data_IF_798111943369
#
_entry.id   IF_798111943369
#
_cell.length_a   1.000
_cell.length_b   1.000
_cell.length_c   1.000
_cell.angle_alpha   90.00
_cell.angle_beta   90.00
_cell.angle_gamma   90.00
#
_symmetry.space_group_name_H-M   'P 1'
#
loop_
_entity.id
_entity.type
_entity.pdbx_description
1 polymer ?
#
# COMPACT_ATOMS: atom_id res chain seq x y z
N UNK A 1 -30.78 -12.19 3.17
CA UNK A 1 -30.91 -11.08 3.03
C UNK A 1 -29.43 -10.64 2.34
N UNK A 2 -29.28 -9.76 1.01
CA UNK A 2 -27.94 -9.31 0.72
C UNK A 2 -26.99 -8.66 1.99
N UNK A 3 -26.22 -9.01 1.84
CA UNK A 3 -24.47 -8.12 3.11
C UNK A 3 -24.88 -6.88 2.52
N UNK A 4 -25.44 -5.72 2.70
CA UNK A 4 -25.18 -4.28 2.75
C UNK A 4 -23.47 -4.29 3.00
N UNK A 5 -22.43 -4.53 1.43
CA UNK A 5 -21.26 -3.82 1.17
C UNK A 5 -21.37 -2.15 1.78
N UNK A 6 -20.77 -2.45 3.19
CA UNK A 6 -20.21 -0.80 4.43
C UNK A 6 -19.28 -0.49 2.89
N UNK A 7 -19.22 1.29 2.50
CA UNK A 7 -18.72 1.92 1.83
C UNK A 7 -17.42 2.16 2.32
N UNK A 8 -16.89 2.73 1.59
CA UNK A 8 -15.03 2.86 2.01
C UNK A 8 -15.25 4.31 3.32
N UNK A 9 -14.85 3.59 4.20
CA UNK A 9 -14.62 4.79 5.52
C UNK A 9 -16.24 4.90 6.01
N UNK A 10 -16.64 3.75 5.96
CA UNK A 10 -18.18 3.74 6.48
C UNK A 10 -18.47 3.28 7.57
N UNK A 11 -18.42 4.09 8.77
CA UNK A 11 -17.82 3.52 10.09
C UNK A 11 -19.56 4.11 11.08
N UNK A 12 -20.37 3.19 11.63
CA UNK A 12 -21.20 3.27 12.48
C UNK A 12 -21.33 4.27 13.23
N UNK A 13 -22.23 4.55 14.31
CA UNK A 13 -22.23 5.48 15.48
C UNK A 13 -21.46 4.72 16.88
N UNK A 14 -21.54 3.39 16.69
CA UNK A 14 -20.66 2.83 17.56
C UNK A 14 -18.93 2.61 17.33
N UNK A 15 -18.77 2.24 16.04
CA UNK A 15 -17.60 2.42 15.63
C UNK A 15 -16.99 3.62 15.40
N UNK A 16 -17.93 4.80 15.33
CA UNK A 16 -17.15 6.43 16.43
C UNK A 16 -17.27 6.36 17.23
N UNK A 17 -17.51 6.20 18.12
CA UNK A 17 -17.53 5.89 20.01
C UNK A 17 -16.28 5.49 20.09
N UNK A 18 -16.01 4.14 19.35
CA UNK A 18 -15.04 3.88 19.95
C UNK A 18 -13.75 3.91 19.55
N UNK A 19 -13.72 4.92 18.34
CA UNK A 19 -12.97 5.58 17.86
C UNK A 19 -12.01 6.66 18.80
N UNK A 20 -13.29 7.54 19.25
CA UNK A 20 -13.13 8.56 20.52
C UNK A 20 -12.92 7.90 21.95
N UNK A 21 -13.06 6.62 22.05
CA UNK A 21 -12.16 6.04 23.19
C UNK A 21 -11.00 5.71 22.92
N UNK A 22 -10.29 5.28 21.68
CA UNK A 22 -9.14 4.89 21.32
C UNK A 22 -8.37 6.85 21.28
N UNK A 23 -8.63 7.65 21.01
CA UNK A 23 -8.29 9.37 20.96
C UNK A 23 -7.93 9.23 22.26
N UNK A 24 -9.34 9.21 23.01
CA UNK A 24 -9.08 9.78 24.65
C UNK A 24 -8.05 9.38 25.37
N UNK A 25 -7.17 8.15 24.88
CA UNK A 25 -6.01 7.19 25.60
C UNK A 25 -5.12 7.38 24.91
N UNK A 26 -4.72 8.68 23.95
CA UNK A 26 -3.61 8.99 22.77
C UNK A 26 -3.06 9.82 24.05
N UNK A 27 -3.50 10.86 24.43
CA UNK A 27 -2.68 12.08 25.28
C UNK A 27 -1.53 11.35 27.10
N UNK A 28 -2.63 10.12 27.22
CA UNK A 28 -1.98 9.63 28.16
C UNK A 28 -0.55 8.72 27.71
N UNK A 29 -0.76 7.98 26.91
CA UNK A 29 -0.24 7.12 26.01
C UNK A 29 1.21 8.12 25.74
N UNK A 30 0.86 9.28 25.05
CA UNK A 30 2.18 9.80 24.55
C UNK A 30 2.70 10.38 25.70
N UNK A 31 1.79 11.32 26.59
CA UNK A 31 2.86 11.58 27.68
C UNK A 31 3.15 10.65 28.29
N UNK A 32 3.07 9.27 28.79
CA UNK A 32 3.97 8.17 29.88
C UNK A 32 5.34 7.82 28.29
N UNK A 33 4.88 7.93 26.80
CA UNK A 33 5.95 7.67 26.33
C UNK A 33 6.90 8.89 26.21
N UNK A 34 6.84 10.71 26.35
CA UNK A 34 7.48 11.38 26.43
C UNK A 34 8.25 11.32 27.71
N UNK A 35 7.65 11.36 28.30
CA UNK A 35 8.51 10.78 29.83
C UNK A 35 9.67 9.66 29.94
N UNK A 36 8.96 8.63 29.31
CA UNK A 36 9.81 7.53 28.96
C UNK A 36 11.04 7.36 28.22
N UNK A 37 10.86 7.80 27.15
CA UNK A 37 12.02 7.98 25.82
C UNK A 37 13.06 8.10 26.35
N UNK A 38 13.66 9.20 27.35
CA UNK A 38 14.73 9.21 27.27
C UNK A 38 15.31 8.24 28.15
N UNK A 39 15.01 6.78 29.00
CA UNK A 39 14.73 5.69 29.60
C UNK A 39 15.28 4.53 28.56
N UNK A 40 14.75 4.88 27.44
CA UNK A 40 14.47 3.89 26.68
C UNK A 40 15.76 3.45 26.04
N UNK A 41 16.58 2.01 25.59
CA UNK A 41 17.99 2.09 25.31
C UNK A 41 17.74 2.80 23.58
N UNK A 42 16.21 2.10 23.25
CA UNK A 42 15.71 2.35 21.67
C UNK A 42 15.35 3.96 21.36
N UNK A 43 14.63 4.83 22.38
CA UNK A 43 14.01 6.02 22.20
C UNK A 43 14.83 7.01 22.33
N UNK A 44 15.84 6.74 23.66
CA UNK A 44 16.88 7.72 23.80
C UNK A 44 17.76 8.59 22.75
N UNK A 45 18.02 8.19 21.42
CA UNK A 45 18.26 8.60 20.07
C UNK A 45 17.79 9.64 19.33
N UNK A 46 16.36 9.57 19.63
CA UNK A 46 15.10 9.73 18.61
C UNK A 46 14.99 10.99 18.96
N UNK A 47 14.78 12.08 18.27
CA UNK A 47 13.94 13.01 18.07
C UNK A 47 12.52 12.83 19.11
N UNK A 48 12.49 13.93 20.07
CA UNK A 48 11.15 13.96 20.87
C UNK A 48 9.93 13.87 19.52
N UNK A 49 9.58 14.72 18.53
CA UNK A 49 8.57 14.41 17.18
C UNK A 49 8.34 13.08 16.85
N UNK A 50 9.88 12.23 16.58
CA UNK A 50 9.83 11.06 16.16
C UNK A 50 9.28 10.13 17.15
N UNK A 51 9.36 10.11 18.67
CA UNK A 51 9.34 9.09 19.74
C UNK A 51 7.59 9.54 19.83
N UNK A 52 6.66 10.97 19.83
CA UNK A 52 5.84 10.74 19.84
C UNK A 52 4.82 10.44 18.66
N UNK A 53 5.35 10.76 17.36
CA UNK A 53 4.47 9.72 16.06
C UNK A 53 4.71 8.68 16.28
N UNK A 54 5.61 8.09 16.78
CA UNK A 54 5.75 6.00 16.80
C UNK A 54 4.90 6.08 17.86
N UNK A 55 4.97 6.65 19.09
CA UNK A 55 4.05 6.67 20.07
C UNK A 55 2.64 6.34 19.70
N UNK A 56 2.75 7.36 19.11
CA UNK A 56 0.45 7.97 18.56
C UNK A 56 0.77 6.48 17.33
N UNK A 57 1.25 6.15 16.52
CA UNK A 57 0.94 5.22 15.80
C UNK A 57 0.29 3.74 16.29
N UNK A 58 2.05 3.55 17.35
CA UNK A 58 1.78 2.18 18.29
C UNK A 58 0.45 2.56 19.11
N UNK A 59 -0.08 3.04 19.82
CA UNK A 59 -1.03 3.27 20.37
C UNK A 59 -2.73 3.24 19.68
N UNK A 60 -2.81 3.69 18.25
CA UNK A 60 -4.15 3.71 17.70
C UNK A 60 -4.03 2.76 16.91
N UNK A 61 -5.12 1.35 17.79
CA UNK A 61 -5.70 0.37 17.44
C UNK A 61 -7.32 0.41 16.87
N UNK A 62 -6.90 0.80 15.68
CA UNK A 62 -8.09 0.74 14.62
C UNK A 62 -8.36 -0.09 14.23
N UNK A 63 -9.84 -0.64 13.71
CA UNK A 63 -9.94 -1.37 12.48
C UNK A 63 -9.83 -0.95 11.35
N UNK A 64 -9.78 -1.45 9.76
CA UNK A 64 -9.52 -0.78 8.55
C UNK A 64 -10.82 0.05 8.55
N UNK A 65 -11.86 -0.21 8.39
CA UNK A 65 -12.75 0.80 8.20
C UNK A 65 -12.66 2.00 8.78
N UNK A 66 -12.17 1.94 10.36
CA UNK A 66 -12.01 3.16 11.20
C UNK A 66 -10.84 3.73 10.75
N UNK A 67 -9.24 3.45 10.49
CA UNK A 67 -8.43 3.90 9.83
C UNK A 67 -9.23 4.92 8.55
N UNK A 68 -9.87 4.01 7.46
CA UNK A 68 -9.92 4.93 6.23
C UNK A 68 -10.77 5.85 6.91
N UNK A 69 -11.90 6.03 7.90
CA UNK A 69 -12.59 7.39 8.22
C UNK A 69 -11.43 8.59 8.99
N UNK A 70 -10.71 8.09 9.93
CA UNK A 70 -9.73 9.02 10.32
C UNK A 70 -8.83 9.55 9.60
N UNK A 71 -8.51 8.74 8.45
CA UNK A 71 -7.49 9.50 7.80
C UNK A 71 -8.43 10.29 6.37
N UNK A 72 -9.21 10.39 6.66
CA UNK A 72 -10.47 11.63 5.90
C UNK A 72 -11.60 10.88 5.11
N UNK A 73 -11.26 9.48 5.23
CA UNK A 73 -12.65 8.78 4.06
C UNK A 73 -12.29 9.38 2.40
N UNK A 74 -11.01 9.95 2.03
CA UNK A 74 -10.23 11.07 1.35
C UNK A 74 -9.77 9.29 0.39
N UNK A 75 -10.20 9.20 -0.92
CA UNK A 75 -9.58 7.98 -1.88
C UNK A 75 -8.10 9.23 -2.63
N UNK A 76 -7.54 8.30 -2.73
CA UNK A 76 -6.26 8.69 -3.43
C UNK A 76 -6.58 9.39 -4.36
N UNK A 77 -7.26 9.55 -4.89
CA UNK A 77 -7.32 10.52 -5.70
C UNK A 77 -8.03 11.85 -5.54
N UNK A 78 -8.85 12.10 -4.45
CA UNK A 78 -9.23 13.47 -3.80
C UNK A 78 -7.64 13.41 -2.69
N UNK A 79 -6.92 12.83 -2.11
CA UNK A 79 -5.30 13.22 -1.88
C UNK A 79 -4.06 13.76 -2.70
N UNK A 80 -4.35 12.99 -4.27
CA UNK A 80 -3.60 13.79 -4.93
C UNK A 80 -3.93 14.66 -5.24
N UNK A 81 -5.32 15.35 -5.73
CA UNK A 81 -5.69 16.37 -6.39
C UNK A 81 -5.74 17.53 -5.29
N UNK A 82 -6.00 17.78 -4.15
CA UNK A 82 -5.45 18.57 -3.03
C UNK A 82 -4.17 18.96 -2.18
N UNK A 83 -3.51 17.91 -2.32
CA UNK A 83 -2.11 17.94 -2.53
C UNK A 83 -1.52 18.77 -3.85
N UNK A 84 -1.77 18.33 -5.06
CA UNK A 84 -1.00 18.72 -6.23
C UNK A 84 -1.26 20.54 -5.95
N UNK A 85 -2.94 20.75 -6.25
CA UNK A 85 -3.26 21.91 -6.02
C UNK A 85 -2.47 23.01 -5.02
N UNK A 86 -2.59 22.31 -3.56
CA UNK A 86 -1.74 23.33 -2.81
C UNK A 86 -0.43 23.39 -2.91
N UNK A 87 0.55 22.74 -3.87
CA UNK A 87 1.54 22.77 -4.18
C UNK A 87 1.83 23.67 -5.38
N UNK A 88 0.72 24.23 -6.24
CA UNK A 88 0.38 24.62 -7.73
C UNK A 88 1.33 24.09 -8.73
N UNK A 89 0.74 22.44 -8.32
CA UNK A 89 1.66 21.34 -9.34
C UNK A 89 0.55 21.10 -10.51
N UNK A 90 0.75 20.51 -11.57
CA UNK A 90 -0.35 20.20 -12.81
C UNK A 90 -1.30 19.34 -12.15
N UNK A 91 -2.09 19.23 -12.05
CA UNK A 91 -2.82 17.71 -11.97
C UNK A 91 -3.22 16.95 -13.36
N UNK A 92 -2.75 16.13 -13.17
CA UNK A 92 -2.40 14.71 -14.94
C UNK A 92 -3.29 14.05 -14.26
N UNK A 93 -4.39 12.99 -15.12
CA UNK A 93 -4.62 11.74 -14.59
C UNK A 93 -5.13 11.30 -15.81
N UNK A 94 -4.75 10.13 -15.75
CA UNK A 94 -5.03 9.18 -17.28
C UNK A 94 -6.02 8.00 -16.69
N UNK A 95 -6.75 7.75 -17.59
CA UNK A 95 -7.41 6.62 -17.13
C UNK A 95 -6.98 5.59 -17.84
N UNK A 96 -7.19 3.94 -16.88
CA UNK A 96 -6.84 2.87 -17.35
C UNK A 96 -8.16 2.64 -18.00
N UNK A 97 -8.58 2.16 -19.52
CA UNK A 97 -9.65 1.53 -20.61
C UNK A 97 -10.14 0.12 -19.51
N UNK A 98 -11.44 -0.02 -19.03
CA UNK A 98 -11.95 -0.83 -18.73
C UNK A 98 -11.76 -0.99 -17.00
N UNK A 99 -11.22 -0.23 -16.33
CA UNK A 99 -10.70 -0.44 -14.89
C UNK A 99 -11.44 0.82 -14.40
N UNK A 100 -11.80 0.59 -12.77
CA UNK A 100 -11.50 1.78 -11.97
C UNK A 100 -10.65 2.01 -11.73
N UNK A 101 -9.58 2.55 -12.54
CA UNK A 101 -7.94 2.36 -11.22
C UNK A 101 -7.46 3.45 -12.99
N UNK A 102 -6.27 4.37 -12.57
CA UNK A 102 -6.03 5.73 -13.23
C UNK A 102 -4.65 5.93 -12.87
N UNK A 103 -3.84 6.43 -13.90
CA UNK A 103 -1.99 6.85 -13.57
C UNK A 103 -3.01 8.18 -13.10
N UNK A 104 -1.91 8.74 -11.92
CA UNK A 104 -1.95 10.21 -11.99
C UNK A 104 -0.39 10.81 -11.46
N UNK A 105 0.13 12.08 -12.47
CA UNK A 105 0.95 12.08 -12.38
C UNK A 105 1.49 13.39 -11.46
N UNK A 106 3.09 13.24 -11.02
CA UNK A 106 3.71 14.21 -9.83
C UNK A 106 4.17 15.24 -10.56
N UNK A 107 3.76 16.42 -10.82
CA UNK A 107 3.71 17.55 -11.48
C UNK A 107 4.06 17.85 -13.10
N UNK A 108 5.06 17.68 -13.70
CA UNK A 108 4.59 17.62 -15.73
C UNK A 108 4.85 15.95 -15.84
N UNK A 109 3.59 15.97 -17.04
CA UNK A 109 4.21 14.46 -17.19
C UNK A 109 5.46 14.36 -17.91
N UNK A 110 5.91 13.28 -17.86
CA UNK A 110 7.66 12.94 -18.70
C UNK A 110 7.50 11.69 -18.97
N UNK A 111 7.95 11.35 -20.60
CA UNK A 111 7.65 9.84 -20.65
C UNK A 111 9.16 8.69 -21.04
N UNK A 112 10.22 10.10 -21.10
CA UNK A 112 12.36 9.65 -21.60
C UNK A 112 12.46 9.01 -20.02
N UNK A 113 11.62 9.17 -19.07
CA UNK A 113 12.54 8.32 -17.70
C UNK A 113 11.48 8.56 -16.88
N UNK A 114 10.93 7.54 -16.68
CA UNK A 114 9.95 7.00 -15.50
C UNK A 114 9.97 6.30 -14.68
N UNK A 115 9.33 6.87 -13.34
CA UNK A 115 9.16 5.94 -12.50
C UNK A 115 7.79 5.78 -12.32
N UNK A 116 7.80 4.35 -12.30
CA UNK A 116 5.94 4.06 -11.55
C UNK A 116 6.06 3.48 -10.26
N UNK A 117 5.25 4.24 -9.42
CA UNK A 117 5.00 3.76 -8.16
C UNK A 117 3.94 3.29 -7.79
N UNK A 118 3.96 2.34 -7.21
CA UNK A 118 3.03 1.37 -6.62
C UNK A 118 2.80 1.60 -5.47
N UNK A 119 1.96 2.29 -4.86
CA UNK A 119 2.16 2.57 -3.59
C UNK A 119 1.43 1.79 -2.16
N UNK A 120 1.67 1.66 -0.83
CA UNK A 120 1.54 0.56 0.26
C UNK A 120 0.49 1.17 0.66
N UNK A 121 0.10 0.33 1.85
CA UNK A 121 -1.34 0.48 2.57
C UNK A 121 -2.34 -0.76 2.99
N UNK A 122 -1.62 -2.03 2.10
CA UNK A 122 -2.30 -3.26 3.04
C UNK A 122 -3.41 -3.55 1.64
N UNK A 123 -3.49 -2.83 0.52
CA UNK A 123 -4.14 -2.55 -0.30
C UNK A 123 -5.33 -2.48 0.19
N UNK A 124 -5.49 -1.59 1.27
CA UNK A 124 -6.75 -1.50 1.70
C UNK A 124 -6.74 0.00 2.44
N UNK A 125 -5.41 1.00 2.74
CA UNK A 125 -5.88 1.99 2.97
C UNK A 125 -5.36 3.10 1.86
N UNK A 126 -5.61 4.21 1.72
CA UNK A 126 -5.92 5.39 0.84
C UNK A 126 -4.09 5.77 0.45
N UNK A 127 -3.50 6.03 -0.80
CA UNK A 127 -2.64 7.16 -1.04
C UNK A 127 -1.92 8.11 0.36
N UNK A 128 -1.00 8.16 1.14
CA UNK A 128 -0.86 9.10 1.77
C UNK A 128 -0.53 10.50 1.48
N UNK A 129 -0.56 12.07 2.02
CA UNK A 129 0.12 12.84 1.36
C UNK A 129 1.89 13.12 1.45
N UNK A 130 2.38 12.15 2.48
CA UNK A 130 3.74 11.62 2.18
C UNK A 130 4.44 11.04 1.56
N UNK A 131 3.73 10.26 0.73
CA UNK A 131 4.02 9.24 -0.38
C UNK A 131 4.62 10.38 -1.24
N UNK A 132 3.38 10.99 -1.79
CA UNK A 132 3.65 12.22 -3.11
C UNK A 132 4.61 13.08 -2.45
N UNK A 133 4.47 13.63 -1.30
CA UNK A 133 5.93 14.46 -1.18
C UNK A 133 7.41 13.93 -0.61
N UNK A 134 7.49 12.67 -0.49
CA UNK A 134 9.01 12.00 -0.79
C UNK A 134 9.37 11.62 -2.25
N UNK A 135 8.21 11.73 -3.41
CA UNK A 135 8.27 11.07 -4.36
C UNK A 135 8.80 12.43 -5.51
N UNK A 136 7.91 13.97 -4.78
CA UNK A 136 8.04 15.23 -5.01
C UNK A 136 9.57 15.54 -4.92
N UNK A 137 9.85 15.21 -3.44
CA UNK A 137 11.65 15.42 -3.27
C UNK A 137 12.31 14.44 -4.08
N UNK A 138 12.16 13.27 -4.39
CA UNK A 138 13.02 12.67 -5.24
C UNK A 138 13.14 13.23 -6.33
N UNK A 139 12.14 13.33 -6.99
CA UNK A 139 11.90 14.35 -8.30
C UNK A 139 12.57 15.20 -8.33
N UNK A 140 12.98 16.22 -7.47
CA UNK A 140 13.65 17.38 -6.90
C UNK A 140 15.25 17.35 -7.12
N UNK A 141 15.49 16.58 -6.10
CA UNK A 141 16.79 16.39 -5.90
C UNK A 141 17.41 15.60 -7.42
N UNK A 142 17.06 14.57 -8.09
CA UNK A 142 17.25 14.11 -9.15
C UNK A 142 17.34 15.15 -10.58
N UNK A 143 16.75 16.38 -10.25
CA UNK A 143 16.17 17.32 -11.14
C UNK A 143 17.44 18.17 -10.87
N UNK A 144 18.12 18.39 -9.32
CA UNK A 144 19.22 18.92 -9.55
C UNK A 144 20.61 18.45 -9.95
N UNK A 145 20.57 17.09 -9.90
CA UNK A 145 21.82 16.66 -10.92
C UNK A 145 21.49 16.45 -12.08
N UNK A 146 20.65 16.95 -12.50
CA UNK A 146 20.21 17.34 -14.20
C UNK A 146 19.97 15.96 -14.86
N UNK A 147 19.10 14.91 -13.75
CA UNK A 147 18.03 13.99 -14.14
C UNK A 147 16.78 14.50 -13.81
N UNK A 148 16.50 14.86 -15.02
CA UNK A 148 14.62 14.79 -15.24
C UNK A 148 13.66 13.45 -14.99
N UNK A 149 13.21 13.29 -14.12
CA UNK A 149 12.17 11.81 -14.11
C UNK A 149 10.36 12.47 -13.97
N UNK A 150 9.75 11.51 -14.86
CA UNK A 150 8.46 11.71 -14.51
C UNK A 150 8.31 10.56 -13.35
N UNK A 151 7.08 11.25 -12.60
CA UNK A 151 7.16 9.70 -11.50
C UNK A 151 5.13 10.35 -11.57
N UNK A 152 5.11 8.42 -11.50
CA UNK A 152 3.16 8.30 -12.06
C UNK A 152 3.32 7.28 -11.02
N UNK A 153 1.94 7.59 -10.33
CA UNK A 153 1.39 7.01 -9.04
C UNK A 153 -0.16 5.93 -9.61
N UNK A 154 -0.08 4.95 -9.33
CA UNK A 154 -1.42 4.25 -9.63
C UNK A 154 -2.12 4.41 -8.79
N UNK A 155 -3.29 4.67 -9.12
CA UNK A 155 -4.73 4.99 -8.35
C UNK A 155 -5.82 3.07 -8.30
N UNK A 156 -5.17 2.32 -7.46
CA UNK A 156 -6.17 1.20 -7.30
C UNK A 156 -7.33 1.19 -7.02
N UNK A 157 -8.15 0.09 -7.45
CA UNK A 157 -9.52 0.34 -6.97
C UNK A 157 -9.48 -0.09 -5.52
N UNK A 158 -10.52 0.62 -4.64
CA UNK A 158 -10.53 0.48 -3.38
C UNK A 158 -11.68 -0.53 -3.12
N UNK A 159 -10.89 -1.47 -1.49
CA UNK A 159 -12.05 -2.20 -1.09
C UNK A 159 -12.74 -1.63 -0.14
N UNK A 160 -13.80 -2.38 0.21
CA UNK A 160 -14.68 -2.07 1.40
C UNK A 160 -14.07 -3.25 2.35
N UNK A 161 -14.03 -2.64 3.33
CA UNK A 161 -13.76 -4.24 4.62
C UNK A 161 -14.97 -4.28 5.07
N UNK A 162 -15.30 -5.86 5.62
CA UNK A 162 -16.86 -5.71 6.32
C UNK A 162 -16.16 -6.49 7.77
N UNK A 163 -16.34 -5.80 8.91
CA UNK A 163 -16.06 -6.04 10.48
C UNK A 163 -17.07 -6.96 10.89
N UNK A 164 -17.97 -6.86 10.15
CA UNK A 164 -19.36 -7.97 11.11
C UNK A 164 -19.07 -9.50 10.81
N UNK A 165 -18.36 -10.39 11.57
CA UNK A 165 -17.80 -11.64 11.70
C UNK A 165 -18.08 -12.18 13.37
N UNK A 166 -18.65 -12.97 13.85
CA UNK A 166 -18.48 -13.24 15.36
C UNK A 166 -17.57 -14.69 15.24
N UNK A 167 -16.62 -14.64 16.17
CA UNK A 167 -15.17 -15.29 16.18
C UNK A 167 -15.75 -17.06 16.62
N UNK A 168 -16.79 -17.55 16.26
CA UNK A 168 -17.09 -18.78 16.42
C UNK A 168 -18.22 -19.34 14.97
N UNK A 169 -17.73 -21.02 14.69
CA UNK A 169 -17.89 -21.44 13.63
C UNK A 169 -18.29 -20.69 12.07
N UNK A 170 -17.26 -21.23 11.58
CA UNK A 170 -17.30 -21.23 9.87
C UNK A 170 -15.55 -20.73 9.19
N UNK A 171 -14.73 -22.15 9.71
CA UNK A 171 -13.35 -22.41 9.23
C UNK A 171 -13.11 -22.10 7.63
N UNK A 172 -14.72 -22.15 6.35
CA UNK A 172 -14.52 -22.35 5.31
C UNK A 172 -14.94 -21.05 4.46
N UNK A 173 -15.61 -20.15 4.73
CA UNK A 173 -16.58 -19.22 4.09
C UNK A 173 -16.08 -18.03 4.10
N UNK A 174 -14.69 -17.45 4.84
CA UNK A 174 -14.07 -16.44 4.77
C UNK A 174 -13.20 -15.93 3.25
N UNK A 175 -12.64 -16.92 2.69
CA UNK A 175 -11.70 -17.01 1.53
C UNK A 175 -11.82 -16.08 0.51
N UNK A 176 -13.18 -14.98 0.50
CA UNK A 176 -13.35 -14.18 -0.77
C UNK A 176 -14.25 -12.60 0.03
N UNK A 177 -13.88 -12.10 1.75
CA UNK A 177 -15.48 -11.76 1.98
C UNK A 177 -14.45 -10.45 2.81
N UNK A 178 -13.45 -10.53 2.61
CA UNK A 178 -12.46 -9.43 3.66
C UNK A 178 -12.10 -8.61 2.41
N UNK A 179 -12.18 -8.52 1.33
CA UNK A 179 -11.75 -7.85 0.28
C UNK A 179 -13.07 -7.97 -1.16
N UNK A 180 -14.07 -7.58 -0.89
CA UNK A 180 -14.91 -8.01 -1.46
C UNK A 180 -15.13 -7.34 -3.02
N UNK A 181 -14.74 -6.02 -3.12
CA UNK A 181 -14.78 -5.22 -4.42
C UNK A 181 -13.61 -5.23 -5.27
N UNK A 182 -12.40 -5.97 -4.43
CA UNK A 182 -11.56 -5.89 -5.60
C UNK A 182 -10.59 -7.60 -5.29
N UNK A 183 -11.33 -8.70 -5.42
CA UNK A 183 -10.40 -9.80 -5.45
C UNK A 183 -9.36 -10.22 -6.43
N UNK A 184 -8.29 -11.06 -5.44
CA UNK A 184 -7.03 -11.15 -6.60
C UNK A 184 -8.17 -11.65 -7.72
N UNK A 185 -6.84 -11.74 -8.79
CA UNK A 185 -6.08 -10.83 -9.57
C UNK A 185 -6.47 -9.41 -10.47
N UNK A 186 -7.18 -8.32 -9.61
CA UNK A 186 -7.71 -7.10 -9.92
C UNK A 186 -6.80 -6.49 -9.67
N UNK A 187 -6.25 -6.03 -8.30
CA UNK A 187 -4.96 -5.53 -8.21
C UNK A 187 -3.66 -5.35 -9.18
N UNK A 188 -3.61 -6.96 -9.51
CA UNK A 188 -2.20 -6.91 -10.60
C UNK A 188 -2.88 -6.76 -11.80
N UNK A 189 -3.97 -7.00 -12.41
CA UNK A 189 -4.54 -6.62 -13.66
C UNK A 189 -4.47 -4.76 -14.09
N UNK A 190 -4.65 -4.37 -12.86
CA UNK A 190 -4.84 -2.93 -12.56
C UNK A 190 -3.26 -1.90 -13.12
N UNK A 191 -1.99 -3.08 -11.90
CA UNK A 191 -0.96 -2.44 -12.34
C UNK A 191 -0.26 -2.91 -13.85
N UNK A 192 -0.93 -4.03 -14.39
CA UNK A 192 -0.24 -4.76 -15.78
C UNK A 192 -0.66 -3.52 -16.71
N UNK A 193 -2.00 -3.32 -16.36
CA UNK A 193 -2.69 -2.33 -17.44
C UNK A 193 -2.19 -0.92 -17.49
N UNK A 194 -1.55 -0.46 -15.91
CA UNK A 194 -1.00 1.11 -16.11
C UNK A 194 0.28 0.71 -16.93
N UNK A 195 0.78 -0.40 -16.14
CA UNK A 195 2.54 -0.77 -17.14
C UNK A 195 1.93 -0.40 -18.55
N UNK A 196 0.95 -1.15 -19.14
CA UNK A 196 0.89 -1.32 -20.92
C UNK A 196 0.49 0.30 -21.23
N UNK A 197 -0.32 0.60 -20.29
CA UNK A 197 -0.49 2.26 -20.75
C UNK A 197 0.27 2.92 -20.83
N UNK A 198 1.44 3.20 -19.88
CA UNK A 198 2.63 3.99 -20.30
C UNK A 198 3.53 3.68 -21.32
N UNK A 199 3.60 2.28 -21.37
CA UNK A 199 4.37 1.51 -22.82
C UNK A 199 3.56 2.41 -23.96
N UNK A 200 2.43 2.01 -24.07
CA UNK A 200 1.70 3.04 -25.56
C UNK A 200 2.14 4.17 -25.94
N UNK A 201 2.07 4.93 -24.36
CA UNK A 201 2.55 6.27 -24.61
C UNK A 201 3.76 6.59 -24.24
N UNK A 202 4.59 5.59 -25.27
CA UNK A 202 5.79 5.93 -25.45
C UNK A 202 7.07 5.69 -25.05
N UNK A 203 6.22 5.35 -23.22
CA UNK A 203 7.81 5.06 -22.37
C UNK A 203 8.32 3.84 -22.82
N UNK A 204 9.97 4.19 -23.32
CA UNK A 204 10.57 2.72 -23.28
C UNK A 204 11.14 2.19 -21.98
N UNK A 205 10.74 0.71 -22.02
CA UNK A 205 11.15 -0.53 -20.69
C UNK A 205 12.40 -0.09 -20.33
N UNK A 206 12.94 0.63 -20.93
CA UNK A 206 14.72 0.55 -20.55
C UNK A 206 14.82 2.19 -19.68
N UNK A 207 13.70 2.57 -20.08
CA UNK A 207 13.21 4.11 -19.22
C UNK A 207 12.33 4.39 -18.02
N UNK A 208 11.87 2.85 -17.73
CA UNK A 208 11.12 2.88 -16.67
C UNK A 208 11.66 2.00 -15.48
N UNK A 209 10.98 2.34 -14.65
CA UNK A 209 11.61 1.50 -13.09
C UNK A 209 10.45 1.55 -12.73
N UNK A 210 10.24 0.55 -11.89
CA UNK A 210 9.55 0.12 -10.67
C UNK A 210 9.39 0.43 -9.81
N UNK A 211 8.03 0.92 -8.81
CA UNK A 211 8.86 1.18 -7.73
C UNK A 211 7.49 0.90 -6.74
N UNK A 212 7.82 0.62 -5.37
CA UNK A 212 6.65 0.50 -4.04
C UNK A 212 7.03 0.25 -2.71
N UNK A 213 6.60 0.59 -1.75
CA UNK A 213 6.47 0.71 -0.64
C UNK A 213 5.69 -0.59 0.02
N UNK A 214 5.66 -1.17 0.94
CA UNK A 214 4.85 -2.64 1.49
C UNK A 214 3.78 -3.29 0.32
N UNK A 215 2.86 -3.22 0.81
CA UNK A 215 2.05 -3.66 0.04
C UNK A 215 2.24 -3.76 -1.59
N UNK A 216 2.69 -2.16 -2.08
CA UNK A 216 3.25 -1.62 -3.44
C UNK A 216 4.38 -2.43 -3.75
N UNK A 217 5.08 -2.39 -2.77
CA UNK A 217 6.40 -3.35 -3.06
C UNK A 217 6.06 -4.87 -3.91
N UNK A 218 4.92 -5.90 -2.88
CA UNK A 218 4.65 -7.01 -3.02
C UNK A 218 4.13 -6.98 -4.71
N UNK A 219 3.19 -5.64 -5.21
CA UNK A 219 3.00 -5.21 -6.39
C UNK A 219 3.71 -5.89 -7.24
N UNK A 220 4.92 -5.08 -7.47
CA UNK A 220 6.01 -4.57 -8.28
C UNK A 220 6.46 -6.21 -8.74
N UNK A 221 6.17 -6.81 -7.09
CA UNK A 221 7.27 -8.51 -7.28
C UNK A 221 6.20 -9.37 -8.19
N UNK A 222 4.61 -9.16 -8.30
CA UNK A 222 3.73 -10.09 -8.93
C UNK A 222 4.03 -9.34 -10.02
N UNK A 223 3.93 -7.84 -10.82
CA UNK A 223 4.20 -7.77 -11.99
C UNK A 223 5.55 -8.03 -12.77
N UNK A 224 6.29 -7.95 -12.05
CA UNK A 224 7.72 -8.89 -12.38
C UNK A 224 7.58 -10.04 -12.46
N UNK A 225 6.49 -11.07 -11.49
CA UNK A 225 6.42 -12.65 -11.58
C UNK A 225 5.56 -12.86 -12.89
N UNK A 226 4.48 -11.73 -13.16
CA UNK A 226 3.36 -12.05 -14.40
C UNK A 226 3.98 -11.79 -15.50
N UNK A 227 5.21 -10.91 -16.19
CA UNK A 227 5.70 -11.13 -16.98
C UNK A 227 6.62 -12.16 -17.41
N UNK A 228 7.12 -12.50 -16.51
CA UNK A 228 8.02 -13.80 -16.47
C UNK A 228 7.19 -15.14 -16.82
N UNK A 229 5.82 -14.91 -16.12
CA UNK A 229 5.25 -15.98 -15.89
C UNK A 229 3.42 -15.70 -15.96
N UNK A 230 3.35 -15.81 -17.18
CA UNK A 230 1.36 -14.98 -17.56
C UNK A 230 0.58 -15.83 -16.27
N UNK A 231 -0.26 -15.42 -15.77
CA UNK A 231 -1.57 -15.21 -15.37
C UNK A 231 -2.63 -15.54 -16.63
N UNK A 232 -3.15 -16.48 -17.56
CA UNK A 232 -4.47 -16.76 -18.36
C UNK A 232 -5.49 -15.73 -18.01
N UNK A 233 -6.18 -15.02 -17.18
CA UNK A 233 -7.12 -13.74 -16.25
C UNK A 233 -6.49 -12.26 -16.31
N UNK A 234 -5.34 -12.26 -17.00
CA UNK A 234 -4.52 -10.60 -16.23
C UNK A 234 -3.56 -10.60 -18.25
N UNK A 235 -4.25 -9.54 -18.38
CA UNK A 235 -3.40 -9.38 -19.87
C UNK A 235 -1.78 -9.50 -19.61
N UNK A 236 -1.37 -9.74 -20.53
CA UNK A 236 0.28 -10.26 -20.65
C UNK A 236 1.09 -8.82 -21.12
N UNK A 237 1.76 -8.32 -20.80
CA UNK A 237 2.74 -7.10 -20.79
C UNK A 237 4.26 -7.73 -21.42
N UNK A 238 4.32 -8.01 -23.33
CA UNK A 238 5.69 -8.01 -23.89
C UNK A 238 6.24 -6.29 -23.83
N UNK A 239 7.42 -6.30 -22.86
CA UNK A 239 8.61 -5.21 -22.74
C UNK A 239 9.67 -5.85 -22.55
N UNK A 240 10.58 -5.13 -23.66
CA UNK A 240 11.99 -5.03 -23.33
C UNK A 240 12.80 -5.24 -21.94
N UNK A 241 13.99 -5.66 -21.53
CA UNK A 241 14.61 -5.09 -20.08
C UNK A 241 13.88 -3.62 -20.04
N UNK A 242 13.26 -4.02 -18.46
CA UNK A 242 12.90 -2.70 -17.36
C UNK A 242 13.99 -2.09 -16.60
N UNK A 243 14.13 -0.80 -16.70
CA UNK A 243 15.12 -0.41 -15.98
C UNK A 243 15.76 -0.65 -14.68
N UNK A 244 14.93 -1.19 -13.92
CA UNK A 244 15.27 -1.72 -12.43
C UNK A 244 14.08 -1.85 -11.89
N UNK A 245 14.16 -2.66 -10.34
CA UNK A 245 12.84 -1.89 -9.71
C UNK A 245 13.01 -1.68 -8.37
N UNK A 246 12.68 -0.66 -7.54
CA UNK A 246 13.17 -0.29 -6.15
C UNK A 246 12.18 -0.65 -4.62
N UNK A 247 12.16 -1.41 -4.19
CA UNK A 247 11.35 -2.31 -3.14
C UNK A 247 11.39 -1.39 -1.69
N UNK A 248 10.71 -0.81 -1.08
CA UNK A 248 11.03 -0.09 0.11
C UNK A 248 9.72 -1.38 1.03
N UNK A 249 10.93 -1.75 2.00
CA UNK A 249 9.96 -2.76 2.98
C UNK A 249 8.92 -3.67 2.30
N UNK A 250 9.57 -4.33 1.18
CA UNK A 250 7.81 -4.77 0.33
C UNK A 250 7.50 -6.48 1.46
N UNK A 251 6.19 -6.30 1.53
CA UNK A 251 5.36 -7.02 2.07
C UNK A 251 5.12 -8.35 1.49
N UNK A 252 6.61 -9.01 1.46
CA UNK A 252 6.13 -10.72 0.62
C UNK A 252 5.43 -12.12 1.38
N UNK A 253 5.71 -12.06 2.65
CA UNK A 253 5.03 -12.86 3.10
C UNK A 253 3.86 -12.18 3.89
N UNK A 254 3.12 -13.46 4.16
CA UNK A 254 1.61 -13.22 5.06
C UNK A 254 1.60 -14.03 6.27
N UNK A 255 2.64 -14.95 6.43
CA UNK A 255 2.74 -15.25 7.36
C UNK A 255 3.89 -15.37 8.05
N UNK A 256 4.21 -14.65 9.60
CA UNK A 256 5.16 -14.72 10.55
C UNK A 256 6.07 -15.99 10.48
N UNK A 257 6.25 -16.64 9.51
CA UNK A 257 7.04 -18.02 9.59
C UNK A 257 8.63 -18.16 10.35
N UNK A 258 9.16 -16.78 10.24
CA UNK A 258 10.26 -16.40 10.21
C UNK A 258 10.50 -15.31 12.09
N UNK A 259 9.19 -15.07 12.32
CA UNK A 259 9.08 -14.86 13.77
C UNK A 259 10.19 -13.08 13.47
N UNK A 260 9.95 -12.49 12.89
CA UNK A 260 10.62 -11.45 12.63
C UNK A 260 9.82 -9.96 13.29
N UNK A 261 8.52 -10.53 13.16
CA UNK A 261 7.49 -9.23 13.50
C UNK A 261 7.85 -9.17 15.26
N UNK A 262 7.82 -10.85 16.02
CA UNK A 262 7.87 -10.27 17.00
C UNK A 262 8.94 -10.54 17.77
N UNK A 263 9.89 -10.52 16.92
CA UNK A 263 11.44 -10.08 17.42
C UNK A 263 11.70 -8.65 17.14
N UNK A 264 10.81 -8.12 16.35
CA UNK A 264 11.23 -6.76 16.32
C UNK A 264 9.89 -6.09 16.76
N UNK A 265 8.82 -6.35 17.35
CA UNK A 265 7.92 -6.05 17.80
C UNK A 265 8.18 -4.48 18.54
N UNK A 266 9.44 -4.60 19.59
CA UNK A 266 9.66 -3.55 20.29
C UNK A 266 9.95 -1.97 19.68
N UNK A 267 10.38 -2.91 18.29
CA UNK A 267 11.32 -1.83 17.61
C UNK A 267 10.38 -1.18 16.23
N UNK A 268 9.46 -2.01 15.93
CA UNK A 268 9.06 -1.51 14.67
C UNK A 268 7.19 -0.64 14.98
N UNK A 269 6.95 0.16 13.93
CA UNK A 269 5.97 1.06 13.97
C UNK A 269 4.72 0.22 14.34
N UNK A 270 4.91 -0.87 13.09
CA UNK A 270 3.59 -1.75 12.78
C UNK A 270 4.23 -2.88 13.82
N UNK A 271 3.27 -2.75 14.85
CA UNK A 271 3.14 -3.53 16.23
C UNK A 271 2.36 -4.83 15.20
N UNK A 272 2.39 -6.06 17.03
CA UNK A 272 1.90 -7.63 16.24
C UNK A 272 0.66 -7.35 16.27
N UNK A 273 -0.13 -6.82 16.62
CA UNK A 273 -2.07 -6.30 16.52
C UNK A 273 -2.19 -5.69 15.26
N UNK A 274 -1.30 -4.40 14.60
CA UNK A 274 -1.55 -4.34 13.60
C UNK A 274 -1.28 -5.05 12.36
N UNK A 275 -0.18 -5.89 12.21
CA UNK A 275 0.40 -6.65 11.22
C UNK A 275 -0.57 -8.01 11.25
N UNK A 276 -1.19 -8.51 12.33
CA UNK A 276 -1.96 -9.42 12.66
C UNK A 276 -3.47 -9.41 12.29
N UNK A 277 -3.88 -7.91 12.08
CA UNK A 277 -5.37 -7.77 11.64
C UNK A 277 -5.32 -7.55 9.81
N UNK A 278 -4.51 -6.95 9.29
CA UNK A 278 -3.46 -6.86 7.64
C UNK A 278 -3.63 -8.60 7.42
N UNK A 279 -2.66 -8.93 8.23
CA UNK A 279 -1.99 -10.10 7.31
C UNK A 279 -3.51 -11.37 7.03
N UNK A 280 -4.59 -11.55 8.29
CA UNK A 280 -5.91 -12.09 8.24
C UNK A 280 -6.89 -11.57 7.17
N UNK A 281 -6.86 -10.32 6.61
CA UNK A 281 -7.25 -9.34 5.47
C UNK A 281 -6.69 -9.93 4.06
N UNK A 282 -4.98 -10.04 4.25
CA UNK A 282 -4.41 -10.40 3.22
C UNK A 282 -4.19 -11.51 2.36
N UNK A 283 -4.36 -12.45 3.68
CA UNK A 283 -3.65 -14.27 3.52
C UNK A 283 -4.83 -14.65 2.72
N UNK A 284 -5.50 -14.25 2.52
CA UNK A 284 -7.23 -14.56 1.53
C UNK A 284 -6.85 -14.09 0.69
N UNK A 285 -6.01 -13.18 0.04
CA UNK A 285 -6.22 -12.59 -1.39
C UNK A 285 -5.08 -13.93 -1.61
N UNK A 286 -4.29 -14.73 -1.30
CA UNK A 286 -3.64 -15.70 -2.09
C UNK A 286 -3.64 -17.23 -1.51
N UNK A 287 -4.26 -18.55 -2.82
CA UNK A 287 -3.61 -19.39 -2.12
C UNK A 287 -2.85 -19.69 -3.06
N UNK A 288 -1.50 -19.30 -2.81
CA UNK A 288 -0.13 -19.76 -3.04
C UNK A 288 -0.11 -20.55 -2.42
N UNK A 289 -0.32 -22.42 -2.39
CA UNK A 289 0.42 -23.07 -2.23
C UNK A 289 1.46 -22.92 -2.71
N UNK A 290 2.63 -23.13 -1.74
CA UNK A 290 4.14 -23.09 -2.99
C UNK A 290 4.00 -24.81 -3.56
N UNK A 291 3.80 -24.57 -4.60
CA UNK A 291 4.49 -25.72 -5.54
C UNK A 291 5.96 -25.60 -5.12
N UNK A 292 6.61 -25.63 -3.88
CA UNK A 292 7.48 -26.23 -3.78
C UNK A 292 8.37 -26.60 -5.59
N UNK A 293 9.03 -25.46 -5.82
CA UNK A 293 9.60 -25.96 -7.46
C UNK A 293 10.58 -27.01 -7.46
N UNK A 294 10.35 -28.05 -7.78
CA UNK A 294 10.99 -28.96 -7.80
C UNK A 294 12.29 -29.62 -8.41
N UNK A 295 13.44 -29.20 -7.22
CA UNK A 295 14.80 -28.37 -7.78
C UNK A 295 14.95 -29.78 -9.40
N UNK A 296 14.51 -30.09 -9.75
CA UNK A 296 15.02 -30.78 -11.31
C UNK A 296 14.62 -30.29 -12.33
N UNK A 297 14.08 -29.28 -12.62
CA UNK A 297 14.36 -28.10 -13.35
C UNK A 297 15.11 -27.23 -13.92
N UNK A 298 16.18 -27.23 -12.99
CA UNK A 298 17.38 -26.14 -13.23
C UNK A 298 18.46 -26.84 -13.48
N UNK A 299 18.11 -27.93 -14.33
CA UNK A 299 19.58 -28.66 -15.07
C UNK A 299 18.59 -28.90 -16.63
N UNK A 300 18.57 -28.70 -17.34
CA UNK A 300 18.44 -28.13 -18.95
C UNK A 300 18.66 -26.53 -19.11
#
# INVERSE_FOLDING_TARGET
MPRLLKKFGDVTFMEKAQIWLVFLKLPFSLTWKFLTAKFSVHSRYKTWRHNLGEGAFRSIALSIPQMQYVMGGRSTLVCYKEWSIKRKLAVTIEEIQGEDARLMWIGDKRVDRVIYYLHGGGYALPLQPYALSFWRHVQEELGKQGVKVGVVILKLLWVSCSTSAKPLLIKHIYRLALIPDAPFPTILRQAVKGLQLLLDDGVKAENLQLSGDSAGGNLVLQVLSHILHPLDNVPTVNCGPIKGAYLMSPWISFQDENRTHAAREATDVIGSKLSSNSENTCYEMYPLRSRRISKSSMLR
#
